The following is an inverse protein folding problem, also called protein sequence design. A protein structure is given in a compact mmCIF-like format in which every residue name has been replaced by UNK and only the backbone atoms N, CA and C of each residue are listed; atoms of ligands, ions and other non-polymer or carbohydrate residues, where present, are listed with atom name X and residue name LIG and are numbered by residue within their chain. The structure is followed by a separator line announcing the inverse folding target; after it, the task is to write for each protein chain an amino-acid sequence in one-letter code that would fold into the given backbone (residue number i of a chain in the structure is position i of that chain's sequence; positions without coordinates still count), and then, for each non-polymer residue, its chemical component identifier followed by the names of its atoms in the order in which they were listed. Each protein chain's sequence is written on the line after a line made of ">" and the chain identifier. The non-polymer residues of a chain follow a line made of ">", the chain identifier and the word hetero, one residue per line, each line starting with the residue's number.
data_IF_600601510130
#
_entry.id   IF_600601510130
#
_cell.length_a   1.000
_cell.length_b   1.000
_cell.length_c   1.000
_cell.angle_alpha   90.00
_cell.angle_beta   90.00
_cell.angle_gamma   90.00
#
_symmetry.space_group_name_H-M   'P 1'
#
loop_
_entity.id
_entity.type
_entity.pdbx_description
1 polymer ?
#
# COMPACT_ATOMS: atom_id res chain seq x y z
N UNK A 1 5.58 8.27 32.95
CA UNK A 1 4.66 7.07 32.18
C UNK A 1 4.45 6.73 30.45
N UNK A 2 5.30 5.84 30.66
CA UNK A 2 4.85 5.52 29.38
C UNK A 2 3.27 5.17 29.03
N UNK A 3 2.84 5.97 28.04
CA UNK A 3 1.19 5.80 27.12
C UNK A 3 1.65 4.67 26.54
N UNK A 4 1.16 3.21 26.86
CA UNK A 4 0.92 2.29 25.84
C UNK A 4 -0.56 2.62 24.99
N UNK A 5 -0.07 3.38 23.84
CA UNK A 5 -1.04 2.73 23.08
C UNK A 5 -1.49 1.77 22.52
N UNK A 6 -2.70 1.75 21.90
CA UNK A 6 -3.43 0.62 21.16
C UNK A 6 -1.81 0.61 19.48
N UNK A 7 -1.76 -0.97 18.84
CA UNK A 7 -1.00 -0.84 18.11
C UNK A 7 -1.41 -0.16 16.84
N UNK A 8 -0.48 0.25 15.92
CA UNK A 8 -1.08 1.26 14.85
C UNK A 8 -1.16 0.36 13.62
N UNK A 9 -2.26 0.00 13.05
CA UNK A 9 -2.21 -0.99 11.90
C UNK A 9 -1.95 -0.42 10.43
N UNK A 10 -0.41 -0.56 9.97
CA UNK A 10 -0.17 -0.03 8.24
C UNK A 10 -0.85 -1.12 7.42
N UNK A 11 -1.03 -0.56 6.15
CA UNK A 11 -1.01 -1.30 4.99
C UNK A 11 -0.59 -0.77 3.81
N UNK A 12 0.26 -1.53 2.98
CA UNK A 12 1.06 -1.01 2.11
C UNK A 12 0.81 -1.58 0.63
N UNK A 13 1.34 -0.89 -0.24
CA UNK A 13 0.82 -1.36 -1.80
C UNK A 13 1.65 -0.58 -2.73
N UNK A 14 2.31 -1.48 -3.53
CA UNK A 14 2.50 -0.54 -4.86
C UNK A 14 1.40 -0.40 -5.56
N UNK A 15 1.72 0.87 -6.37
CA UNK A 15 0.38 0.96 -7.64
C UNK A 15 -0.18 0.32 -8.29
N UNK A 16 -0.83 -0.03 -8.93
CA UNK A 16 -1.94 -0.84 -9.20
C UNK A 16 -2.05 -2.22 -9.22
N UNK A 17 -1.35 -2.19 -8.05
CA UNK A 17 -1.39 -4.16 -6.69
C UNK A 17 -2.40 -4.20 -6.63
N UNK A 18 -3.71 -3.36 -6.16
CA UNK A 18 -5.12 -3.40 -6.17
C UNK A 18 -5.10 -3.10 -4.47
N UNK A 19 -4.70 -2.38 -4.07
CA UNK A 19 -4.00 -1.33 -2.82
C UNK A 19 -5.99 -0.96 -2.30
N UNK A 20 -6.45 -0.23 -3.15
CA UNK A 20 -7.64 0.43 -3.44
C UNK A 20 -8.53 -0.25 -2.76
N UNK A 21 -8.88 -1.72 -3.61
CA UNK A 21 -9.81 -2.45 -3.37
C UNK A 21 -9.73 -3.14 -2.00
N UNK A 22 -8.73 -3.81 -1.64
CA UNK A 22 -8.16 -4.48 -0.39
C UNK A 22 -8.62 -3.50 1.00
N UNK A 23 -7.85 -2.02 0.68
CA UNK A 23 -8.17 -0.85 1.60
C UNK A 23 -9.51 -0.78 2.17
N UNK A 24 -10.23 -0.82 0.93
CA UNK A 24 -12.15 -0.48 1.33
C UNK A 24 -12.33 -1.43 2.23
N UNK A 25 -11.77 -2.66 2.06
CA UNK A 25 -12.76 -4.02 2.61
C UNK A 25 -11.84 -3.75 4.09
N UNK A 26 -10.97 -4.03 4.13
CA UNK A 26 -10.11 -3.38 5.13
C UNK A 26 -10.79 -2.72 6.15
N UNK A 27 -11.11 -1.25 5.62
CA UNK A 27 -11.66 -0.53 6.14
C UNK A 27 -13.55 -0.68 6.73
N UNK A 28 -14.03 -1.31 6.16
CA UNK A 28 -15.27 -1.92 6.58
C UNK A 28 -14.81 -3.16 7.94
N UNK A 29 -13.75 -3.82 7.62
CA UNK A 29 -13.19 -4.66 8.82
C UNK A 29 -12.75 -3.99 9.81
N UNK A 30 -13.57 -3.22 11.18
CA UNK A 30 -12.52 -2.70 12.02
C UNK A 30 -13.30 -1.38 12.74
N UNK A 31 -14.57 -1.14 12.21
CA UNK A 31 -14.77 -0.04 12.65
C UNK A 31 -13.74 0.93 12.72
N UNK A 32 -12.39 1.03 12.01
CA UNK A 32 -11.47 1.66 12.23
C UNK A 32 -11.41 3.26 12.13
N UNK A 33 -10.29 4.05 12.39
CA UNK A 33 -10.15 5.51 12.02
C UNK A 33 -8.97 5.26 10.56
N UNK A 34 -9.70 5.00 9.75
CA UNK A 34 -8.89 4.52 8.33
C UNK A 34 -8.22 5.91 7.68
N UNK A 35 -7.17 6.20 7.71
CA UNK A 35 -6.93 7.11 6.92
C UNK A 35 -5.71 6.63 5.57
N UNK A 36 -6.03 7.39 4.88
CA UNK A 36 -5.70 6.77 3.09
C UNK A 36 -4.07 7.70 2.72
N UNK A 37 -3.11 7.21 2.35
CA UNK A 37 -2.61 7.64 1.40
C UNK A 37 -0.97 8.63 1.93
N UNK A 38 -1.02 7.72 3.84
CA UNK A 38 -0.23 9.10 4.57
C UNK A 38 1.38 8.80 4.38
N UNK A 39 2.11 9.36 3.84
CA UNK A 39 3.43 9.70 3.94
C UNK A 39 3.51 11.24 4.77
N UNK A 40 4.43 11.19 5.79
CA UNK A 40 4.88 11.89 6.81
C UNK A 40 5.94 13.10 5.79
N UNK A 41 7.04 12.29 5.40
CA UNK A 41 8.03 12.98 4.56
C UNK A 41 7.82 13.37 2.98
N UNK A 42 7.02 12.64 2.39
CA UNK A 42 6.57 12.65 1.48
C UNK A 42 6.82 14.27 0.79
N UNK A 43 7.38 14.93 -0.30
CA UNK A 43 7.34 16.29 -0.32
C UNK A 43 6.00 16.09 -1.50
N UNK A 44 4.84 17.33 -0.80
CA UNK A 44 3.73 17.37 -1.26
C UNK A 44 3.72 18.80 -2.13
N UNK A 45 3.49 18.88 -3.31
CA UNK A 45 4.32 20.15 -4.49
C UNK A 45 2.82 21.08 -4.89
N UNK A 46 1.23 20.13 -4.41
CA UNK A 46 -0.17 20.32 -5.23
C UNK A 46 -0.68 21.21 -4.11
N UNK A 47 -0.57 22.58 -3.88
CA UNK A 47 -1.83 22.93 -2.90
C UNK A 47 -2.95 23.32 -3.49
N UNK A 48 -3.73 22.29 -2.74
CA UNK A 48 -5.17 22.13 -2.95
C UNK A 48 -5.76 23.22 -1.71
N UNK A 49 -7.24 23.26 -2.22
CA UNK A 49 -7.92 23.99 -0.95
C UNK A 49 -8.38 23.24 -0.43
N UNK A 50 -7.81 23.18 1.24
CA UNK A 50 -8.04 22.07 2.57
C UNK A 50 -7.82 23.65 3.85
N UNK A 51 -8.97 23.78 3.95
CA UNK A 51 -8.62 24.89 4.99
C UNK A 51 -8.10 24.33 6.80
N UNK A 52 -8.20 23.12 6.63
CA UNK A 52 -7.64 22.71 7.84
C UNK A 52 -6.49 21.99 7.97
N UNK A 53 -5.59 22.21 6.71
CA UNK A 53 -4.74 21.33 6.32
C UNK A 53 -3.40 22.44 6.77
N UNK A 54 -3.15 22.81 7.64
CA UNK A 54 -2.30 23.57 8.15
C UNK A 54 -0.71 23.87 7.62
N UNK A 55 -0.30 22.38 7.63
CA UNK A 55 0.86 21.63 6.74
C UNK A 55 1.26 22.25 5.69
N UNK A 56 0.29 21.81 4.41
CA UNK A 56 0.25 21.92 3.69
C UNK A 56 0.41 23.52 2.67
N UNK A 57 -0.48 24.32 3.88
CA UNK A 57 -0.99 26.09 3.62
C UNK A 57 1.15 26.60 4.19
N UNK A 58 1.36 26.24 5.30
CA UNK A 58 2.57 26.44 5.61
C UNK A 58 3.98 26.52 4.70
N UNK A 59 4.10 25.00 3.80
CA UNK A 59 4.59 24.47 3.13
C UNK A 59 4.55 25.37 1.54
N UNK A 60 3.24 25.85 1.45
CA UNK A 60 3.13 26.66 -0.16
C UNK A 60 3.73 27.88 0.61
N UNK A 61 3.67 28.53 0.87
CA UNK A 61 3.85 29.86 2.06
C UNK A 61 5.84 30.32 1.98
N UNK A 62 6.35 29.20 2.88
CA UNK A 62 7.18 29.21 3.08
C UNK A 62 8.32 28.11 2.79
N UNK A 63 7.94 27.59 1.82
CA UNK A 63 9.16 26.57 0.79
C UNK A 63 10.13 25.66 1.70
N UNK A 64 10.48 26.04 3.00
CA UNK A 64 11.50 25.96 3.85
C UNK A 64 11.20 24.72 5.45
N UNK A 65 10.55 23.73 4.94
CA UNK A 65 10.17 23.04 6.07
C UNK A 65 11.28 22.20 5.66
N UNK A 66 11.63 21.58 6.76
CA UNK A 66 12.32 20.23 7.16
C UNK A 66 12.02 19.51 7.59
N UNK A 67 12.52 18.25 7.61
CA UNK A 67 11.89 16.99 7.69
C UNK A 67 11.70 16.64 9.27
N UNK A 68 12.71 17.52 10.13
CA UNK A 68 11.79 17.84 11.23
C UNK A 68 11.08 18.13 11.88
N UNK A 69 10.57 19.33 11.16
CA UNK A 69 9.35 19.96 11.16
C UNK A 69 7.85 18.86 10.79
N UNK A 70 8.58 18.50 9.75
CA UNK A 70 7.36 17.41 9.22
C UNK A 70 6.90 16.23 10.72
N UNK A 71 8.14 15.91 10.69
CA UNK A 71 7.89 14.82 11.44
C UNK A 71 7.17 15.51 13.58
N UNK A 72 7.54 16.39 13.68
CA UNK A 72 7.00 17.00 14.84
C UNK A 72 4.87 17.66 14.50
N UNK A 73 5.01 17.75 13.22
CA UNK A 73 3.56 18.10 12.97
C UNK A 73 2.80 16.47 13.15
N UNK A 74 3.32 15.68 12.01
CA UNK A 74 2.64 14.60 12.39
C UNK A 74 2.84 13.79 13.12
N UNK A 75 4.14 13.64 14.05
CA UNK A 75 3.54 13.28 15.57
C UNK A 75 2.44 13.80 16.35
N UNK A 76 2.00 15.38 16.71
CA UNK A 76 1.23 15.89 16.54
C UNK A 76 -0.12 15.02 16.90
N UNK A 77 0.10 15.29 15.35
CA UNK A 77 -1.39 14.49 14.81
C UNK A 77 -1.57 13.06 15.11
N UNK A 78 -0.52 12.35 15.48
CA UNK A 78 -0.87 11.13 15.90
C UNK A 78 -1.22 10.81 17.35
N UNK A 79 -1.01 11.60 18.58
CA UNK A 79 -1.09 11.96 19.24
C UNK A 79 -2.18 12.20 19.80
N UNK A 80 -2.79 13.23 18.61
CA UNK A 80 -4.31 13.55 18.83
C UNK A 80 -4.72 12.69 18.44
N UNK A 81 -4.92 11.93 17.28
CA UNK A 81 -5.46 10.47 16.87
C UNK A 81 -5.80 9.53 17.58
N UNK A 82 -4.19 9.17 18.05
CA UNK A 82 -4.50 7.99 19.34
C UNK A 82 -5.22 8.47 20.58
N UNK A 83 -5.27 9.49 20.89
CA UNK A 83 -6.18 9.87 22.01
C UNK A 83 -8.11 9.74 21.55
N UNK A 84 -8.36 10.42 20.03
CA UNK A 84 -9.77 9.85 19.58
C UNK A 84 -9.88 8.90 19.40
N UNK A 85 -8.57 7.79 19.27
CA UNK A 85 -8.95 5.86 19.07
C UNK A 85 -9.51 5.82 20.28
N UNK A 86 -8.50 5.91 21.29
CA UNK A 86 -8.56 5.27 22.65
C UNK A 86 -10.17 5.78 23.19
N UNK A 87 -11.05 6.84 22.70
CA UNK A 87 -11.80 7.26 23.72
C UNK A 87 -13.18 6.63 22.80
N UNK A 88 -13.04 6.47 21.85
CA UNK A 88 -13.98 5.62 20.74
C UNK A 88 -14.15 4.11 21.06
N UNK A 89 -12.69 4.05 21.79
CA UNK A 89 -11.89 2.71 21.62
C UNK A 89 -12.26 1.81 20.08
N UNK A 90 -11.40 2.83 18.88
CA UNK A 90 -11.54 2.46 17.37
C UNK A 90 -10.39 1.95 16.75
N UNK A 91 -10.01 1.15 16.19
CA UNK A 91 -8.42 1.20 16.23
C UNK A 91 -7.82 2.03 14.73
N UNK A 92 -6.24 2.73 15.02
CA UNK A 92 -6.15 3.24 13.89
C UNK A 92 -6.03 2.33 12.60
N UNK A 93 -6.11 2.44 11.27
CA UNK A 93 -5.83 1.72 10.47
C UNK A 93 -4.37 3.29 9.58
N UNK A 94 -3.62 2.92 9.26
CA UNK A 94 -3.31 3.60 7.87
C UNK A 94 -2.39 3.20 7.06
N UNK A 95 -3.00 3.57 5.69
CA UNK A 95 -2.31 2.73 4.30
C UNK A 95 -1.93 4.26 3.88
N UNK A 96 -0.45 3.51 3.57
CA UNK A 96 0.87 3.72 3.08
C UNK A 96 1.21 4.64 2.38
N UNK A 97 1.62 5.71 1.64
CA UNK A 97 1.90 5.70 0.46
C UNK A 97 3.00 5.46 -0.11
N UNK A 98 3.23 4.20 -0.54
CA UNK A 98 4.24 3.66 -0.95
C UNK A 98 5.09 3.79 -1.78
N UNK A 99 4.20 3.81 -2.87
CA UNK A 99 4.53 4.77 -4.09
C UNK A 99 5.76 5.81 -4.13
N UNK A 100 5.42 6.75 -2.95
CA UNK A 100 6.50 7.86 -2.80
C UNK A 100 7.72 7.63 -2.19
N UNK A 101 8.16 6.50 -1.55
CA UNK A 101 9.17 5.90 -1.28
C UNK A 101 9.52 5.11 -2.42
N UNK A 102 9.34 4.46 -2.81
CA UNK A 102 10.00 3.46 -4.10
C UNK A 102 10.30 3.94 -5.10
N UNK A 103 9.23 4.80 -5.64
CA UNK A 103 9.05 4.65 -6.91
C UNK A 103 9.55 6.30 -7.32
N UNK A 104 9.78 7.20 -6.21
CA UNK A 104 10.37 8.72 -6.41
C UNK A 104 11.77 8.77 -7.07
N UNK A 105 12.23 9.47 -7.94
CA UNK A 105 13.51 9.34 -7.60
C UNK A 105 14.54 9.73 -6.87
N UNK A 106 15.22 8.91 -6.35
CA UNK A 106 16.26 8.98 -5.21
C UNK A 106 15.29 9.13 -3.83
N UNK A 107 14.34 7.53 -4.12
CA UNK A 107 13.65 7.62 -2.96
C UNK A 107 14.35 6.44 -2.04
N UNK A 108 14.17 6.35 -0.68
CA UNK A 108 14.92 5.77 0.37
C UNK A 108 14.63 4.35 0.51
N UNK A 109 13.79 3.78 -0.12
CA UNK A 109 13.08 1.89 -0.33
C UNK A 109 13.25 1.54 1.29
N UNK A 110 12.48 2.29 1.67
CA UNK A 110 11.71 1.96 3.81
C UNK A 110 10.22 3.20 3.15
N UNK A 111 10.04 2.86 4.45
CA UNK A 111 8.53 2.77 4.04
C UNK A 111 8.79 4.23 5.02
N UNK A 112 8.36 5.32 4.53
CA UNK A 112 8.79 6.53 5.80
C UNK A 112 7.40 6.34 6.86
N UNK A 113 6.52 6.10 6.36
CA UNK A 113 5.28 6.06 7.29
C UNK A 113 5.63 5.13 8.60
N UNK A 114 5.91 3.58 8.67
CA UNK A 114 6.58 2.93 9.32
C UNK A 114 8.20 3.06 9.95
N UNK A 115 8.87 4.12 9.56
CA UNK A 115 9.69 4.79 10.43
C UNK A 115 9.47 6.15 11.10
N UNK A 116 8.60 6.45 10.62
CA UNK A 116 7.99 7.75 11.55
C UNK A 116 7.29 7.17 12.69
N UNK A 117 6.57 6.10 12.29
CA UNK A 117 6.00 5.47 13.76
C UNK A 117 6.71 4.53 14.80
N UNK A 118 7.70 4.54 14.54
CA UNK A 118 8.73 3.61 14.90
C UNK A 118 9.60 4.71 15.64
N UNK A 119 9.97 5.87 15.01
CA UNK A 119 10.46 7.11 16.18
C UNK A 119 9.70 7.39 17.10
N UNK A 120 8.42 7.84 16.81
CA UNK A 120 7.93 8.45 17.39
C UNK A 120 7.04 7.37 18.62
N UNK A 121 7.58 6.03 18.95
CA UNK A 121 7.44 5.20 19.66
C UNK A 121 6.29 4.22 19.46
N UNK A 122 5.58 4.27 18.36
CA UNK A 122 4.34 3.24 18.07
C UNK A 122 4.43 2.06 17.86
N UNK A 123 4.01 0.88 18.60
CA UNK A 123 3.64 -0.54 18.04
C UNK A 123 3.24 -0.34 16.39
N UNK A 124 3.30 -1.86 16.16
CA UNK A 124 2.50 -1.06 14.54
C UNK A 124 2.01 -3.12 13.92
N UNK A 125 1.68 -3.30 13.54
CA UNK A 125 0.78 -4.22 12.69
C UNK A 125 0.60 -4.05 11.44
N UNK A 126 1.32 -5.04 10.27
CA UNK A 126 1.48 -4.39 9.29
C UNK A 126 1.57 -5.57 8.20
N UNK A 127 0.64 -5.07 7.27
CA UNK A 127 0.79 -5.90 5.83
C UNK A 127 0.62 -5.41 4.73
N UNK A 128 1.33 -5.86 3.56
CA UNK A 128 1.39 -5.65 2.12
C UNK A 128 0.77 -6.71 1.52
N UNK A 129 0.14 -6.02 0.58
CA UNK A 129 -0.37 -6.27 -1.00
C UNK A 129 0.38 -6.17 -2.22
N UNK A 130 0.36 -6.94 -2.92
CA UNK A 130 1.45 -7.04 -4.18
C UNK A 130 0.53 -7.78 -5.21
N UNK A 131 0.80 -7.93 -6.38
CA UNK A 131 -0.05 -8.53 -7.39
C UNK A 131 1.04 -8.76 -8.58
N UNK A 132 0.82 -9.61 -9.33
CA UNK A 132 1.65 -9.86 -10.63
C UNK A 132 2.40 -9.13 -11.24
N UNK A 133 3.54 -8.77 -11.30
CA UNK A 133 4.50 -7.69 -11.26
C UNK A 133 4.34 -6.79 -12.96
N UNK A 134 4.12 -8.19 -13.78
CA UNK A 134 4.21 -7.34 -15.48
C UNK A 134 1.98 -6.67 -15.54
N UNK A 135 1.64 -7.11 -15.23
CA UNK A 135 -0.08 -6.78 -14.71
C UNK A 135 -0.33 -5.15 -13.81
N UNK A 136 0.84 -5.11 -13.08
CA UNK A 136 0.63 -3.74 -11.85
C UNK A 136 1.71 -2.87 -12.57
N UNK A 137 2.93 -3.51 -13.24
CA UNK A 137 3.54 -2.75 -14.18
C UNK A 137 2.99 -1.82 -15.74
N UNK A 138 2.32 -3.22 -16.55
CA UNK A 138 1.20 -2.65 -17.47
C UNK A 138 0.49 -1.89 -17.13
N UNK A 139 -0.19 -1.77 -15.98
CA UNK A 139 -1.70 -0.84 -15.78
C UNK A 139 -1.01 0.59 -15.45
N UNK A 140 0.67 0.43 -14.28
CA UNK A 140 0.87 2.05 -14.28
C UNK A 140 1.55 3.06 -15.34
N UNK A 141 1.77 2.10 -16.68
CA UNK A 141 1.83 2.32 -17.68
C UNK A 141 0.69 3.17 -18.49
N UNK A 142 0.06 2.59 -18.74
CA UNK A 142 -1.07 2.90 -19.12
C UNK A 142 -1.78 4.17 -18.05
N UNK A 143 -1.98 4.48 -16.90
CA UNK A 143 -1.87 5.26 -16.01
C UNK A 143 -1.11 6.66 -15.84
N UNK A 144 0.02 6.41 -16.58
CA UNK A 144 0.86 7.33 -16.73
C UNK A 144 1.91 7.35 -15.15
N UNK A 145 2.05 6.51 -14.98
CA UNK A 145 2.27 6.77 -13.30
C UNK A 145 3.44 6.16 -13.30
N UNK A 146 4.39 5.19 -14.11
CA UNK A 146 5.92 4.93 -14.37
C UNK A 146 7.07 5.92 -14.21
N UNK A 147 6.33 7.10 -14.60
CA UNK A 147 7.38 8.21 -14.81
C UNK A 147 8.50 8.72 -13.72
N UNK A 148 8.53 7.85 -12.44
CA UNK A 148 9.20 8.30 -11.56
C UNK A 148 10.19 7.43 -11.76
N UNK A 149 10.12 6.14 -12.16
CA UNK A 149 10.68 5.11 -12.54
C UNK A 149 11.40 5.11 -14.33
N UNK A 150 11.19 6.40 -14.81
CA UNK A 150 11.64 6.29 -16.04
C UNK A 150 11.06 5.51 -17.24
N UNK A 151 10.11 4.76 -16.95
CA UNK A 151 8.74 3.79 -17.48
C UNK A 151 9.40 2.39 -17.88
N UNK A 152 10.91 1.92 -17.04
CA UNK A 152 11.04 0.60 -17.36
C UNK A 152 10.93 0.04 -16.32
N UNK A 153 10.59 -1.59 -17.06
CA UNK A 153 10.26 -2.43 -16.36
C UNK A 153 11.26 -2.99 -15.30
N UNK A 154 12.96 -2.97 -15.71
CA UNK A 154 13.92 -3.53 -15.05
C UNK A 154 13.68 -2.57 -13.43
N UNK A 155 13.92 -1.49 -13.57
CA UNK A 155 13.99 -0.96 -12.43
C UNK A 155 12.61 -0.76 -11.81
N UNK A 156 11.34 -1.40 -12.23
CA UNK A 156 9.76 -1.61 -11.42
C UNK A 156 10.31 -2.83 -10.81
N UNK A 157 11.09 -4.09 -11.52
CA UNK A 157 11.15 -5.13 -10.58
C UNK A 157 12.48 -4.57 -9.48
N UNK A 158 13.38 -3.66 -9.69
CA UNK A 158 14.79 -3.34 -8.68
C UNK A 158 13.74 -3.30 -7.72
N UNK A 159 12.93 -1.87 -8.15
CA UNK A 159 11.76 -1.64 -6.51
C UNK A 159 11.03 -2.57 -6.23
N UNK A 160 11.05 -3.05 -6.66
CA UNK A 160 9.64 -4.39 -6.10
C UNK A 160 10.62 -5.27 -4.73
N UNK A 161 12.02 -5.41 -5.54
CA UNK A 161 12.54 -6.79 -4.91
C UNK A 161 13.24 -5.60 -3.35
N UNK A 162 13.70 -4.49 -3.84
CA UNK A 162 13.29 -3.71 -2.47
C UNK A 162 12.94 -3.44 -1.53
N UNK A 163 11.60 -3.49 -2.11
CA UNK A 163 9.87 -3.71 -1.27
C UNK A 163 9.55 -4.95 -0.35
N UNK A 164 10.10 -6.09 -1.04
CA UNK A 164 10.37 -7.34 -1.00
C UNK A 164 11.02 -7.53 0.18
N UNK A 165 12.28 -7.01 0.37
CA UNK A 165 13.34 -7.07 1.43
C UNK A 165 13.19 -6.39 2.62
N UNK A 166 12.67 -5.65 2.50
CA UNK A 166 11.91 -4.15 3.49
C UNK A 166 10.63 -5.36 4.26
N UNK A 167 9.71 -5.62 3.18
CA UNK A 167 8.55 -6.26 4.49
C UNK A 167 9.42 -6.57 5.09
N UNK A 168 10.22 -8.08 4.72
CA UNK A 168 10.50 -9.07 5.08
C UNK A 168 11.17 -8.87 6.60
N UNK A 169 12.46 -7.74 6.24
CA UNK A 169 13.36 -7.20 7.27
C UNK A 169 11.96 -6.10 8.42
N UNK A 170 10.87 -6.60 7.78
CA UNK A 170 9.81 -5.42 8.94
C UNK A 170 8.59 -6.63 9.21
N UNK A 171 9.06 -7.89 9.50
CA UNK A 171 8.09 -8.41 9.31
C UNK A 171 6.52 -8.32 8.78
N UNK A 172 6.39 -7.53 7.94
CA UNK A 172 5.18 -7.33 6.96
C UNK A 172 4.51 -8.52 6.33
N UNK A 173 3.47 -8.70 6.82
CA UNK A 173 2.63 -9.91 5.86
C UNK A 173 2.25 -9.42 4.47
N UNK A 174 2.67 -10.44 3.84
CA UNK A 174 2.28 -9.79 2.40
C UNK A 174 0.96 -11.15 1.79
N UNK A 175 0.40 -10.75 0.65
CA UNK A 175 -0.98 -11.51 0.59
C UNK A 175 -0.89 -10.95 -1.44
N UNK A 176 -1.46 -11.29 -2.11
CA UNK A 176 -1.12 -11.38 -3.76
C UNK A 176 -2.56 -11.01 -3.57
N UNK A 177 -2.95 -10.26 -4.62
CA UNK A 177 -3.78 -9.49 -4.96
C UNK A 177 -4.82 -10.46 -5.61
N UNK A 178 -4.13 -11.05 -6.55
CA UNK A 178 -4.93 -12.33 -6.99
C UNK A 178 -5.83 -13.37 -6.21
N UNK A 179 -4.89 -13.89 -4.92
CA UNK A 179 -5.62 -14.84 -3.78
C UNK A 179 -6.51 -14.31 -3.65
N UNK A 180 -6.47 -12.51 -3.28
CA UNK A 180 -7.96 -11.87 -2.76
C UNK A 180 -8.88 -11.74 -3.71
N UNK A 181 -8.66 -11.70 -4.80
CA UNK A 181 -9.43 -11.74 -6.34
C UNK A 181 -10.92 -13.08 -5.96
N UNK A 182 -9.59 -14.18 -5.86
CA UNK A 182 -10.17 -15.57 -6.14
C UNK A 182 -10.79 -16.19 -4.51
N UNK A 183 -10.40 -15.73 -3.77
CA UNK A 183 -11.08 -15.99 -2.37
C UNK A 183 -11.08 -15.10 -0.80
N UNK A 184 -12.01 -13.98 -1.25
CA UNK A 184 -11.58 -12.62 -0.94
C UNK A 184 -12.17 -12.48 0.91
N UNK A 185 -13.09 -13.61 0.80
CA UNK A 185 -13.81 -13.75 2.67
C UNK A 185 -12.50 -14.52 3.27
N UNK A 186 -12.00 -15.68 2.52
CA UNK A 186 -11.11 -16.62 3.36
C UNK A 186 -9.33 -15.30 3.67
N UNK A 187 -9.12 -14.53 2.41
CA UNK A 187 -7.78 -13.88 2.23
C UNK A 187 -7.99 -12.57 3.32
N UNK A 188 -8.90 -11.99 3.47
CA UNK A 188 -9.38 -11.04 4.42
C UNK A 188 -9.29 -11.08 5.48
N UNK A 189 -10.33 -12.53 5.89
CA UNK A 189 -10.07 -13.09 7.53
C UNK A 189 -8.55 -12.67 7.46
N UNK A 190 -7.56 -13.45 7.20
CA UNK A 190 -5.96 -14.08 7.47
C UNK A 190 -5.34 -12.60 7.72
N UNK A 191 -6.25 -11.23 6.64
CA UNK A 191 -4.90 -9.94 6.76
C UNK A 191 -5.55 -9.23 8.30
N UNK A 192 -7.17 -9.26 8.33
CA UNK A 192 -8.17 -9.28 10.23
C UNK A 192 -7.44 -9.72 10.95
N UNK A 193 -6.79 -11.05 10.57
CA UNK A 193 -6.28 -11.41 11.77
C UNK A 193 -4.85 -10.92 12.52
N UNK A 194 -3.88 -11.04 11.35
CA UNK A 194 -2.78 -10.56 11.29
C UNK A 194 -2.90 -9.22 11.07
N UNK A 195 -3.59 -7.91 11.55
CA UNK A 195 -3.88 -6.40 12.06
C UNK A 195 -4.57 -6.85 13.08
N UNK A 196 -5.00 -8.00 13.53
CA UNK A 196 -5.78 -7.97 14.95
C UNK A 196 -7.02 -6.95 14.65
N UNK A 197 -7.96 -7.02 13.75
CA UNK A 197 -9.03 -6.08 13.25
C UNK A 197 -10.20 -7.28 13.34
N UNK A 198 -11.65 -6.96 13.48
CA UNK A 198 -12.57 -7.90 14.03
C UNK A 198 -12.98 -7.98 11.97
N UNK A 199 -13.54 -8.98 11.66
CA UNK A 199 -13.71 -9.52 10.19
C UNK A 199 -15.31 -9.07 10.21
N UNK A 200 -15.42 -8.14 9.08
CA UNK A 200 -17.11 -8.33 8.70
C UNK A 200 -17.49 -9.30 7.58
N UNK A 201 -18.27 -9.90 7.72
CA UNK A 201 -19.00 -10.99 6.73
C UNK A 201 -19.71 -10.11 5.77
N UNK A 202 -20.26 -9.09 6.47
CA UNK A 202 -20.83 -8.37 5.11
C UNK A 202 -19.82 -7.35 4.52
N UNK A 203 -18.91 -7.32 4.03
CA UNK A 203 -17.96 -6.31 3.41
C UNK A 203 -17.86 -6.34 2.12
N UNK A 204 -18.67 -7.20 1.69
CA UNK A 204 -18.68 -7.06 0.18
C UNK A 204 -19.63 -6.29 -0.12
N UNK A 205 -20.80 -5.93 0.39
CA UNK A 205 -21.95 -5.07 0.52
C UNK A 205 -21.14 -3.46 0.71
N UNK A 206 -20.31 -3.31 1.69
CA UNK A 206 -20.40 -2.55 2.55
C UNK A 206 -19.33 -1.91 2.03
N UNK A 207 -18.35 -2.15 1.36
CA UNK A 207 -17.03 -1.61 0.76
C UNK A 207 -16.79 -0.57 0.27
N UNK A 208 -18.28 -0.34 -1.07
CA UNK A 208 -18.62 0.37 -2.16
C UNK A 208 -18.49 1.80 -1.33
N UNK A 209 -19.17 1.60 -0.17
CA UNK A 209 -19.86 3.16 0.64
C UNK A 209 -18.39 3.50 1.41
N UNK A 210 -16.80 3.46 1.53
CA UNK A 210 -15.43 3.71 1.59
C UNK A 210 -15.55 4.72 0.47
N UNK A 211 -15.17 5.79 1.08
CA UNK A 211 -14.85 6.60 0.78
C UNK A 211 -13.02 7.17 0.66
N UNK A 212 -12.29 7.20 0.04
CA UNK A 212 -10.64 6.81 0.15
C UNK A 212 -9.55 7.93 -0.45
N UNK A 213 -8.74 8.73 -0.23
CA UNK A 213 -7.99 9.27 -1.04
C UNK A 213 -7.19 8.28 -2.12
N UNK A 214 -6.83 8.82 -2.94
CA UNK A 214 -6.43 7.97 -4.03
C UNK A 214 -7.35 6.85 -4.55
N UNK A 215 -8.93 7.01 -4.90
CA UNK A 215 -9.75 6.10 -5.65
C UNK A 215 -9.48 6.02 -6.88
N UNK A 216 -8.77 5.98 -7.44
CA UNK A 216 -8.55 5.88 -8.82
C UNK A 216 -9.06 4.60 -9.60
N UNK A 217 -8.64 3.77 -8.69
CA UNK A 217 -8.88 2.00 -8.69
C UNK A 217 -10.40 1.40 -9.29
N UNK A 218 -10.77 0.11 -8.83
CA UNK A 218 -11.84 -0.39 -9.23
C UNK A 218 -13.29 0.37 -8.58
N UNK A 219 -13.70 0.25 -9.18
CA UNK A 219 -14.77 0.88 -9.10
C UNK A 219 -16.40 0.01 -9.15
N UNK A 220 -16.58 -1.28 -9.49
CA UNK A 220 -17.16 -2.38 -9.72
C UNK A 220 -17.52 -2.92 -8.55
N UNK A 221 -18.83 -3.48 -8.03
CA UNK A 221 -19.00 -3.86 -6.69
C UNK A 221 -18.48 -5.05 -6.48
N UNK A 222 -18.34 -5.92 -7.93
CA UNK A 222 -17.87 -7.45 -7.58
C UNK A 222 -16.12 -7.34 -7.17
N UNK A 223 -15.83 -8.30 -6.74
CA UNK A 223 -14.60 -8.45 -6.14
C UNK A 223 -14.48 -9.95 -6.83
N UNK A 224 -13.44 -9.83 -8.27
CA UNK A 224 -13.40 -11.20 -8.81
C UNK A 224 -12.39 -10.83 -9.77
N UNK A 225 -11.49 -12.52 -10.14
CA UNK A 225 -10.37 -11.56 -10.92
C UNK A 225 -10.46 -11.16 -12.32
N UNK A 226 -10.11 -10.57 -12.65
CA UNK A 226 -10.44 -9.84 -14.05
C UNK A 226 -9.29 -10.52 -15.13
N UNK A 227 -9.83 -10.55 -16.31
CA UNK A 227 -9.19 -11.65 -17.86
C UNK A 227 -8.18 -10.62 -17.73
N UNK A 228 -7.29 -10.93 -18.01
CA UNK A 228 -5.38 -10.54 -18.32
C UNK A 228 -5.74 -10.03 -19.11
N UNK A 229 -5.04 -8.51 -19.46
CA UNK A 229 -4.52 -7.75 -20.44
C UNK A 229 -3.66 -8.15 -21.16
N UNK A 230 -3.73 -7.46 -22.47
CA UNK A 230 -2.85 -8.21 -23.68
C UNK A 230 -1.77 -7.05 -23.36
N UNK A 231 -0.77 -7.78 -23.14
CA UNK A 231 0.47 -6.90 -22.25
C UNK A 231 1.44 -6.99 -23.97
N UNK A 232 1.81 -5.33 -23.77
CA UNK A 232 2.68 -5.07 -24.85
C UNK A 232 3.64 -6.15 -25.47
N UNK A 233 4.16 -6.19 -26.85
CA UNK A 233 4.91 -7.28 -27.06
C UNK A 233 6.21 -6.61 -27.12
N UNK A 234 7.08 -5.59 -26.53
CA UNK A 234 7.76 -4.86 -26.20
C UNK A 234 7.86 -5.17 -24.41
N UNK A 235 6.94 -5.49 -23.85
CA UNK A 235 7.00 -5.33 -22.60
C UNK A 235 7.02 -6.85 -22.27
N UNK A 236 6.78 -7.47 -23.11
CA UNK A 236 6.39 -9.15 -23.03
C UNK A 236 7.84 -9.70 -23.34
N UNK A 237 8.62 -8.96 -23.86
CA UNK A 237 10.17 -9.34 -24.88
C UNK A 237 11.10 -8.89 -23.59
N UNK A 238 10.66 -7.89 -22.78
CA UNK A 238 11.64 -7.26 -21.74
C UNK A 238 11.54 -7.94 -20.50
N UNK A 239 10.12 -8.63 -19.72
CA UNK A 239 10.12 -9.61 -19.46
C UNK A 239 10.80 -10.82 -19.21
N UNK A 240 11.04 -11.45 -20.63
CA UNK A 240 11.57 -12.48 -20.48
C UNK A 240 12.59 -12.85 -20.85
N UNK A 241 12.87 -11.87 -20.82
CA UNK A 241 14.87 -11.65 -21.25
C UNK A 241 15.25 -11.01 -19.37
N UNK A 242 14.52 -10.34 -18.41
CA UNK A 242 14.93 -10.00 -17.03
C UNK A 242 15.14 -11.15 -15.82
N UNK A 243 15.79 -11.59 -15.81
CA UNK A 243 16.45 -12.45 -14.71
C UNK A 243 15.69 -11.96 -13.28
N UNK A 244 15.75 -10.88 -13.54
CA UNK A 244 15.16 -10.51 -12.17
C UNK A 244 13.54 -10.60 -11.94
N UNK A 245 12.77 -10.22 -12.98
CA UNK A 245 11.69 -10.68 -12.76
C UNK A 245 11.26 -12.05 -12.73
N UNK A 246 11.99 -12.97 -13.31
CA UNK A 246 12.07 -14.40 -12.97
C UNK A 246 11.91 -14.53 -11.47
N UNK A 247 13.03 -14.02 -10.59
CA UNK A 247 13.52 -14.13 -9.66
C UNK A 247 12.29 -13.52 -8.80
N UNK A 248 11.67 -12.72 -8.84
CA UNK A 248 10.69 -11.30 -8.39
C UNK A 248 9.45 -12.78 -8.51
N UNK A 249 8.73 -13.14 -9.33
CA UNK A 249 8.10 -13.86 -9.46
C UNK A 249 8.09 -15.51 -9.03
N UNK A 250 9.17 -16.03 -8.76
CA UNK A 250 9.07 -17.03 -8.04
C UNK A 250 9.15 -16.63 -6.66
N UNK A 251 9.55 -15.51 -6.23
CA UNK A 251 9.55 -15.31 -4.67
C UNK A 251 8.37 -14.52 -4.46
N UNK A 252 7.58 -14.31 -5.21
CA UNK A 252 5.77 -14.14 -4.82
C UNK A 252 5.28 -15.75 -5.26
N UNK A 253 5.54 -16.81 -5.80
CA UNK A 253 4.91 -17.89 -6.10
C UNK A 253 4.41 -17.62 -7.29
N UNK A 254 4.80 -16.44 -8.42
CA UNK A 254 4.18 -16.59 -9.73
C UNK A 254 4.56 -17.50 -10.76
N UNK A 255 4.29 -17.78 -11.97
CA UNK A 255 4.53 -18.47 -13.04
C UNK A 255 4.91 -16.95 -13.73
N UNK A 256 6.36 -17.16 -14.45
CA UNK A 256 6.82 -15.91 -15.05
C UNK A 256 6.16 -15.67 -16.43
N UNK A 257 5.38 -16.54 -16.77
CA UNK A 257 4.31 -16.48 -17.99
C UNK A 257 3.45 -15.20 -18.20
N UNK A 258 3.83 -14.83 -19.20
CA UNK A 258 3.24 -13.18 -19.57
C UNK A 258 2.02 -13.43 -19.99
N UNK A 259 1.64 -14.40 -20.85
CA UNK A 259 0.76 -15.22 -21.33
C UNK A 259 -0.56 -15.90 -20.57
N UNK A 260 0.29 -16.36 -19.43
CA UNK A 260 -0.65 -17.38 -19.00
C UNK A 260 -0.84 -17.45 -17.73
N UNK A 261 -2.26 -17.45 -16.97
CA UNK A 261 -2.62 -17.28 -15.20
C UNK A 261 -1.28 -17.23 -14.71
N UNK A 262 -1.27 -16.42 -13.53
CA UNK A 262 -0.41 -16.09 -12.96
C UNK A 262 0.07 -16.90 -11.77
N UNK A 263 -0.65 -17.89 -11.43
CA UNK A 263 -0.73 -18.77 -10.10
C UNK A 263 -0.15 -19.93 -9.83
N UNK A 264 1.26 -20.16 -9.46
CA UNK A 264 1.49 -21.59 -9.31
C UNK A 264 0.78 -22.06 -8.02
N UNK A 265 0.50 -23.43 -8.18
CA UNK A 265 -0.60 -24.10 -7.62
C UNK A 265 0.74 -24.67 -6.15
N UNK A 266 0.26 -24.29 -5.45
CA UNK A 266 1.00 -24.63 -3.95
C UNK A 266 1.57 -23.53 -3.43
N UNK A 267 1.65 -22.11 -3.29
CA UNK A 267 1.82 -20.61 -3.06
C UNK A 267 1.56 -20.91 -1.36
N UNK A 268 1.71 -21.03 -0.30
CA UNK A 268 1.82 -21.02 1.00
C UNK A 268 1.54 -19.48 1.87
N UNK A 269 1.19 -18.36 1.57
CA UNK A 269 1.27 -16.78 2.55
C UNK A 269 1.54 -17.29 3.81
N UNK A 270 2.50 -16.40 4.03
CA UNK A 270 3.24 -16.27 5.58
C UNK A 270 2.64 -15.01 6.61
#
# INVERSE_FOLDING_TARGET
>A
MEVHHSPVRTIHHFACSGGTVVSKCIAVCGDSFFLSEVNPLAPYNDIKFAPLDLLSQLQAQYRNMTKQYRMEFFGDQMRLLARISDQAKRPICLRDHTHSSFFRPGGVHESELLEALKVLGYDTLSVATVRHPVDAFAAMLKNKWAGGIQNSFEIYCTKLMAFLDYCERREVGLWRYEDFCLKPAETLGQICERLALPFNENFLEDFQNIKLSGDSGRRSADIHLRTRRSIAPDLAAEAADSELYHTVCSRLGYTAAVDEYPLQRDFQSH
#
